data_IF_141632236450
#
_entry.id   IF_141632236450
#
_cell.length_a   1.000
_cell.length_b   1.000
_cell.length_c   1.000
_cell.angle_alpha   90.00
_cell.angle_beta   90.00
_cell.angle_gamma   90.00
#
_symmetry.space_group_name_H-M   'P 1'
#
loop_
_entity.id
_entity.type
_entity.pdbx_description
1 polymer ?
#
# COMPACT_ATOMS: atom_id res chain seq x y z
N UNK A 1 14.89 -33.83 23.23
CA UNK A 1 15.09 -32.61 22.30
C UNK A 1 16.05 -32.71 21.12
N UNK A 2 16.84 -33.33 21.21
CA UNK A 2 18.27 -33.58 20.26
C UNK A 2 18.86 -32.41 19.98
N UNK A 3 18.85 -31.30 21.17
CA UNK A 3 19.33 -29.94 20.69
C UNK A 3 20.61 -30.00 21.99
N UNK A 4 21.24 -31.26 22.65
CA UNK A 4 21.98 -31.42 23.25
C UNK A 4 23.69 -30.95 23.01
N UNK A 5 24.47 -30.75 23.60
CA UNK A 5 26.07 -30.52 23.47
C UNK A 5 26.15 -29.27 23.14
N UNK A 6 26.28 -28.53 21.81
CA UNK A 6 26.37 -27.71 21.07
C UNK A 6 25.20 -26.91 20.98
N UNK A 7 23.90 -27.17 20.96
CA UNK A 7 23.01 -26.25 21.03
C UNK A 7 22.43 -26.13 19.22
N UNK A 8 22.97 -27.01 18.06
CA UNK A 8 22.50 -26.52 16.85
C UNK A 8 23.65 -25.48 16.19
N UNK A 9 24.92 -24.70 17.09
CA UNK A 9 25.63 -23.91 16.57
C UNK A 9 26.87 -24.30 16.25
N UNK A 10 26.90 -25.83 16.08
CA UNK A 10 28.25 -26.50 15.82
C UNK A 10 29.55 -26.00 17.05
N UNK A 11 30.58 -26.81 16.74
CA UNK A 11 31.78 -26.99 18.05
C UNK A 11 32.32 -25.26 18.41
N UNK A 12 32.95 -24.60 17.32
CA UNK A 12 33.68 -23.47 17.17
C UNK A 12 33.43 -22.37 16.62
N UNK A 13 33.77 -20.99 16.12
CA UNK A 13 33.66 -20.19 15.57
C UNK A 13 33.74 -18.93 16.27
N UNK A 14 32.90 -17.94 15.51
CA UNK A 14 32.85 -16.63 16.19
C UNK A 14 31.17 -16.78 16.52
N UNK A 15 30.60 -17.79 15.60
CA UNK A 15 28.84 -17.56 15.75
C UNK A 15 28.37 -18.80 16.85
N UNK A 16 29.18 -19.40 17.66
CA UNK A 16 29.40 -20.45 18.51
C UNK A 16 29.54 -19.98 19.65
N UNK A 17 30.05 -18.47 20.36
CA UNK A 17 30.49 -18.37 21.49
C UNK A 17 29.22 -17.21 21.50
N UNK A 18 29.20 -17.23 23.20
CA UNK A 18 28.09 -15.90 23.88
C UNK A 18 28.58 -14.50 22.81
N UNK A 19 27.41 -13.82 22.54
CA UNK A 19 27.35 -12.34 22.10
C UNK A 19 27.83 -12.81 20.54
N UNK A 20 28.67 -13.80 19.78
CA UNK A 20 28.62 -14.16 18.80
C UNK A 20 27.98 -14.00 17.50
N UNK A 21 28.42 -13.76 15.98
CA UNK A 21 27.61 -13.36 14.72
C UNK A 21 28.30 -11.74 14.32
N UNK A 22 28.18 -11.47 13.42
CA UNK A 22 28.49 -10.35 12.63
C UNK A 22 27.48 -9.53 12.49
N UNK A 23 27.65 -8.33 12.64
CA UNK A 23 26.79 -7.36 12.42
C UNK A 23 26.03 -7.30 10.82
N UNK A 24 24.91 -7.21 11.04
CA UNK A 24 23.99 -7.29 9.41
C UNK A 24 24.60 -6.47 8.73
N UNK A 25 24.80 -7.03 7.53
CA UNK A 25 25.73 -6.17 6.44
C UNK A 25 26.63 -6.15 6.22
N UNK A 26 27.38 -6.53 7.01
CA UNK A 26 28.93 -7.25 7.13
C UNK A 26 29.24 -8.46 6.09
N UNK A 27 30.47 -7.99 5.15
CA UNK A 27 30.51 -9.00 3.88
C UNK A 27 32.39 -9.32 4.22
N UNK A 28 32.54 -9.96 5.39
CA UNK A 28 33.67 -10.26 5.62
C UNK A 28 35.36 -9.63 5.78
N UNK A 29 35.37 -7.75 5.24
CA UNK A 29 35.86 -7.01 4.88
C UNK A 29 35.84 -6.20 3.57
N UNK A 30 35.35 -6.74 2.67
CA UNK A 30 34.01 -6.38 1.34
C UNK A 30 33.64 -4.94 1.68
N UNK A 31 33.57 -4.12 1.20
CA UNK A 31 32.31 -2.87 0.93
C UNK A 31 31.43 -3.56 1.05
N UNK A 32 30.30 -2.93 2.05
CA UNK A 32 28.90 -3.58 1.58
C UNK A 32 28.76 -3.18 0.84
N UNK A 33 27.21 -3.63 0.46
CA UNK A 33 26.50 -3.44 -0.80
C UNK A 33 25.58 -2.18 -0.47
N UNK A 34 24.94 -1.88 0.48
CA UNK A 34 24.39 -0.60 0.54
C UNK A 34 25.83 0.83 0.63
N UNK A 35 27.01 0.39 0.82
CA UNK A 35 28.01 1.54 -0.05
C UNK A 35 28.23 1.68 -1.24
N UNK A 36 28.14 0.45 -2.02
CA UNK A 36 28.69 0.28 -3.32
C UNK A 36 27.53 0.89 -4.24
N UNK A 37 26.08 1.04 -3.72
CA UNK A 37 25.38 1.52 -4.50
C UNK A 37 25.19 3.11 -3.87
N UNK A 38 24.91 3.95 -5.45
CA UNK A 38 25.18 5.55 -5.06
C UNK A 38 23.59 5.46 -4.38
N UNK A 39 23.49 6.91 -3.31
CA UNK A 39 22.42 7.20 -3.31
C UNK A 39 21.71 8.28 -4.24
N UNK A 40 20.14 7.63 -4.20
CA UNK A 40 19.66 8.28 -5.41
C UNK A 40 18.11 8.93 -5.30
N UNK A 41 17.95 10.01 -5.40
CA UNK A 41 16.92 10.71 -5.23
C UNK A 41 16.87 11.38 -3.88
N UNK A 42 15.35 12.48 -3.44
CA UNK A 42 15.50 13.02 -2.43
C UNK A 42 13.82 12.86 -2.01
N UNK A 43 13.67 13.48 -0.51
CA UNK A 43 12.56 13.06 -0.01
C UNK A 43 11.48 14.34 -0.07
N UNK A 44 10.51 14.05 -0.80
CA UNK A 44 9.09 15.58 -0.88
C UNK A 44 8.70 15.35 0.44
N UNK A 45 8.91 16.45 1.26
CA UNK A 45 8.25 16.89 2.53
C UNK A 45 6.12 17.08 2.42
N UNK A 46 5.82 18.05 1.18
CA UNK A 46 4.76 17.72 0.64
C UNK A 46 4.25 17.00 -0.57
N UNK A 47 4.55 15.67 -0.48
CA UNK A 47 3.76 15.20 -0.77
C UNK A 47 2.81 14.68 -0.64
N UNK A 48 1.64 15.06 -1.54
CA UNK A 48 0.24 14.53 -0.99
C UNK A 48 -0.09 12.77 -0.97
N UNK A 49 -0.78 12.62 0.18
CA UNK A 49 -1.10 10.97 0.29
C UNK A 49 -2.43 10.64 0.04
N UNK A 50 -2.87 10.58 -1.48
CA UNK A 50 -4.00 10.32 -2.15
C UNK A 50 -4.39 8.69 -2.32
N UNK A 51 -5.38 8.51 -1.05
CA UNK A 51 -6.12 7.23 -1.19
C UNK A 51 -6.77 6.79 -2.22
N UNK A 52 -6.19 5.63 -2.74
CA UNK A 52 -7.24 5.26 -4.35
C UNK A 52 -7.82 3.98 -3.19
N UNK A 53 -8.85 4.08 -4.38
CA UNK A 53 -10.07 3.39 -4.27
C UNK A 53 -10.29 2.62 -5.75
N UNK A 54 -10.59 1.14 -5.89
CA UNK A 54 -11.27 0.91 -7.22
C UNK A 54 -12.48 0.47 -7.33
N UNK A 55 -13.26 0.44 -8.80
CA UNK A 55 -14.42 0.43 -8.86
C UNK A 55 -15.06 -1.03 -7.98
N UNK A 56 -14.31 -2.25 -7.95
CA UNK A 56 -14.45 -3.41 -7.70
C UNK A 56 -14.77 -3.35 -6.29
N UNK A 57 -14.57 -2.27 -5.48
CA UNK A 57 -14.62 -2.42 -3.67
C UNK A 57 -15.97 -1.53 -3.93
N UNK A 58 -16.26 -0.64 -4.69
CA UNK A 58 -17.41 -0.09 -4.56
C UNK A 58 -18.74 -0.52 -4.88
N UNK A 59 -18.64 -1.85 -5.40
CA UNK A 59 -20.00 -2.68 -5.80
C UNK A 59 -20.42 -2.97 -4.71
N UNK A 60 -20.15 -3.30 -3.39
CA UNK A 60 -21.12 -3.34 -1.88
C UNK A 60 -21.85 -1.80 -1.81
N UNK A 61 -21.82 -1.23 -2.22
CA UNK A 61 -23.04 -0.12 -1.89
C UNK A 61 -24.06 -0.38 -2.65
N UNK A 62 -25.28 -0.08 -2.10
CA UNK A 62 -26.05 -0.28 -2.85
C UNK A 62 -26.34 1.37 -3.86
N UNK A 63 -27.11 0.43 -5.08
CA UNK A 63 -27.68 1.51 -6.01
C UNK A 63 -27.97 3.20 -5.53
N UNK A 64 -27.42 4.16 -6.42
CA UNK A 64 -28.28 5.68 -6.01
C UNK A 64 -27.67 5.99 -4.67
N UNK A 65 -26.39 5.07 -4.13
CA UNK A 65 -25.61 5.44 -2.89
C UNK A 65 -24.47 7.03 -3.56
N UNK A 66 -24.57 7.67 -2.42
CA UNK A 66 -23.52 8.84 -2.74
C UNK A 66 -21.90 8.05 -2.05
N UNK A 67 -21.03 8.24 -2.78
CA UNK A 67 -19.95 7.32 -2.31
C UNK A 67 -19.10 8.77 -2.21
N UNK A 68 -18.78 9.03 -0.87
CA UNK A 68 -17.92 9.89 -0.11
C UNK A 68 -17.09 9.44 0.87
N UNK A 69 -15.61 10.19 1.28
CA UNK A 69 -14.59 10.22 1.83
C UNK A 69 -15.35 9.32 3.18
N UNK A 70 -16.32 9.84 3.65
CA UNK A 70 -16.67 9.70 5.24
C UNK A 70 -17.86 8.53 5.18
N UNK A 71 -18.23 8.11 3.90
CA UNK A 71 -19.08 6.91 3.32
C UNK A 71 -17.62 5.58 3.38
N UNK A 72 -16.85 5.79 2.58
CA UNK A 72 -15.85 5.41 2.60
C UNK A 72 -14.90 4.82 3.81
N UNK A 73 -15.13 5.48 4.65
CA UNK A 73 -14.45 5.15 6.20
C UNK A 73 -15.40 4.38 7.09
N UNK A 74 -16.36 4.95 7.01
CA UNK A 74 -17.65 3.68 7.58
C UNK A 74 -17.49 2.31 7.30
N UNK A 75 -17.51 2.36 5.85
CA UNK A 75 -17.73 1.31 5.36
C UNK A 75 -16.64 0.47 5.55
N UNK A 76 -15.49 0.97 6.06
CA UNK A 76 -14.53 -0.08 6.21
C UNK A 76 -13.47 0.30 5.27
N UNK A 77 -13.99 0.77 3.81
CA UNK A 77 -12.93 0.51 2.27
C UNK A 77 -11.45 1.58 2.54
N UNK A 78 -11.52 2.45 3.27
CA UNK A 78 -10.78 3.38 3.63
C UNK A 78 -10.52 3.59 5.06
N UNK A 79 -9.55 3.39 5.50
CA UNK A 79 -8.72 3.00 6.82
C UNK A 79 -8.44 4.20 7.54
N UNK A 80 -8.53 4.92 7.05
CA UNK A 80 -8.02 6.72 7.46
C UNK A 80 -8.52 7.75 6.15
N UNK A 81 -8.79 8.97 6.65
CA UNK A 81 -8.94 10.20 5.45
C UNK A 81 -6.96 10.93 5.43
N UNK A 82 -7.10 10.13 4.33
CA UNK A 82 -5.89 10.78 3.77
C UNK A 82 -5.72 12.66 3.37
N UNK A 83 -4.92 12.93 2.20
CA UNK A 83 -5.19 14.27 1.27
C UNK A 83 -6.18 14.34 0.68
N UNK A 84 -6.74 12.96 -0.22
CA UNK A 84 -7.75 13.03 -0.65
C UNK A 84 -8.15 11.85 -1.05
N UNK A 85 -9.15 11.48 -2.12
CA UNK A 85 -9.63 9.99 -2.47
C UNK A 85 -9.56 10.31 -4.12
N UNK A 86 -8.67 9.24 -5.00
CA UNK A 86 -8.63 9.11 -5.68
C UNK A 86 -9.33 7.31 -6.61
N UNK A 87 -10.40 7.45 -7.42
CA UNK A 87 -11.16 6.22 -7.75
C UNK A 87 -10.19 5.91 -9.35
N UNK A 88 -9.99 4.17 -9.40
CA UNK A 88 -9.78 3.78 -10.50
C UNK A 88 -10.50 2.85 -10.70
N UNK A 89 -9.87 2.51 -12.42
CA UNK A 89 -11.44 1.85 -12.88
C UNK A 89 -10.96 0.55 -13.25
N UNK A 90 -10.20 0.11 -12.20
CA UNK A 90 -9.98 -1.61 -12.12
C UNK A 90 -11.81 -1.95 -11.49
N UNK A 91 -12.10 -3.63 -12.31
CA UNK A 91 -13.38 -3.80 -12.15
C UNK A 91 -14.35 -2.97 -12.86
N UNK A 92 -15.58 -3.22 -12.95
CA UNK A 92 -17.24 -2.99 -13.45
C UNK A 92 -18.29 -2.53 -12.34
N UNK A 93 -18.88 -1.50 -12.31
CA UNK A 93 -20.10 -1.42 -11.60
C UNK A 93 -20.99 -1.40 -12.81
N UNK A 94 -22.08 -2.60 -11.53
CA UNK A 94 -23.23 -3.12 -12.25
C UNK A 94 -24.55 -2.13 -12.42
N UNK A 95 -24.29 -0.81 -11.44
CA UNK A 95 -25.25 -0.06 -11.09
C UNK A 95 -25.18 1.29 -11.16
N UNK A 96 -26.16 2.38 -11.25
CA UNK A 96 -25.52 3.97 -11.11
C UNK A 96 -24.91 4.15 -9.54
N UNK A 97 -24.07 4.91 -9.58
CA UNK A 97 -23.36 5.36 -8.04
C UNK A 97 -23.11 6.80 -8.50
N UNK A 98 -23.19 7.81 -7.72
CA UNK A 98 -22.96 9.08 -7.22
C UNK A 98 -21.78 9.04 -6.52
N UNK A 99 -20.34 9.93 -7.35
CA UNK A 99 -19.19 10.17 -6.76
C UNK A 99 -18.47 11.39 -6.73
N UNK A 100 -18.57 11.85 -5.13
CA UNK A 100 -18.21 12.77 -4.24
C UNK A 100 -16.56 13.20 -3.99
N UNK A 101 -15.79 13.21 -4.73
CA UNK A 101 -14.33 12.69 -4.76
C UNK A 101 -13.09 13.51 -5.42
N UNK A 102 -12.30 13.55 -5.14
CA UNK A 102 -11.03 14.63 -5.15
C UNK A 102 -10.40 14.25 -6.48
N UNK A 103 -10.40 13.00 -7.32
CA UNK A 103 -9.59 12.71 -8.53
C UNK A 103 -10.33 11.18 -9.03
N UNK A 104 -10.68 11.56 -10.40
CA UNK A 104 -11.12 10.22 -10.99
C UNK A 104 -10.35 9.89 -12.31
N UNK A 105 -9.58 8.60 -11.97
CA UNK A 105 -9.08 8.06 -13.56
C UNK A 105 -10.06 8.37 -14.60
N UNK A 106 -9.33 8.23 -16.40
CA UNK A 106 -10.08 8.38 -17.27
C UNK A 106 -10.91 6.85 -17.57
N UNK A 107 -10.14 6.19 -17.58
CA UNK A 107 -10.89 4.58 -17.66
C UNK A 107 -11.96 4.84 -16.58
N UNK A 108 -11.95 5.36 -14.91
CA UNK A 108 -12.83 4.90 -14.18
C UNK A 108 -13.89 5.43 -14.56
N UNK A 109 -14.25 6.85 -14.89
CA UNK A 109 -14.86 8.10 -15.47
C UNK A 109 -15.70 7.28 -16.66
N UNK A 110 -14.88 6.91 -17.78
CA UNK A 110 -15.82 6.09 -18.93
C UNK A 110 -17.03 5.34 -18.24
N UNK A 111 -15.98 4.17 -17.54
CA UNK A 111 -16.88 3.12 -16.89
C UNK A 111 -18.37 3.64 -16.17
N UNK A 112 -17.79 4.53 -15.84
CA UNK A 112 -18.83 5.24 -14.44
C UNK A 112 -20.04 6.19 -15.05
N UNK A 113 -19.86 6.29 -16.31
CA UNK A 113 -20.97 7.20 -16.88
C UNK A 113 -21.74 6.18 -17.77
N UNK A 114 -20.86 5.25 -18.40
CA UNK A 114 -21.40 4.03 -19.00
C UNK A 114 -22.54 3.25 -18.41
N UNK A 115 -22.36 2.78 -16.94
CA UNK A 115 -23.22 2.70 -15.55
C UNK A 115 -24.57 3.96 -15.36
N UNK A 116 -24.50 4.86 -15.98
CA UNK A 116 -25.48 5.82 -15.42
C UNK A 116 -25.34 6.53 -13.90
N UNK A 117 -23.96 6.49 -13.86
CA UNK A 117 -23.54 7.41 -12.51
C UNK A 117 -22.90 8.71 -12.83
N UNK A 118 -22.93 9.45 -11.83
CA UNK A 118 -22.72 11.10 -11.33
C UNK A 118 -21.43 10.94 -10.86
N UNK A 119 -20.72 12.27 -11.62
CA UNK A 119 -19.07 12.56 -11.00
C UNK A 119 -19.02 13.33 -10.69
N UNK A 120 -18.88 14.43 -9.07
CA UNK A 120 -18.65 15.33 -8.86
C UNK A 120 -17.70 15.37 -8.63
N UNK A 121 -16.30 16.56 -8.79
CA UNK A 121 -14.58 16.44 -8.39
C UNK A 121 -14.93 17.70 -7.62
N UNK A 122 -14.29 17.31 -6.13
CA UNK A 122 -14.33 18.47 -5.03
C UNK A 122 -12.83 18.71 -5.26
#
# INVERSE_FOLDING_TARGET
>A
SGHGGTSCRGSKGQNARSGGGVKPGFEGGQMPLTRRLPKRGFYNRFHKDIIIVNLEQLKKFPEGSVVDADILLESGIIKRKGDGVKILGNGDIGHPLSFKVHRISRSAREKIEASGGTIEVI
#
